data_IF_740188443800
#
_entry.id   IF_740188443800
#
_cell.length_a   1.000
_cell.length_b   1.000
_cell.length_c   1.000
_cell.angle_alpha   90.00
_cell.angle_beta   90.00
_cell.angle_gamma   90.00
#
_symmetry.space_group_name_H-M   'P 1'
#
loop_
_entity.id
_entity.type
_entity.pdbx_description
1 polymer ?
#
# COMPACT_ATOMS: atom_id res chain seq x y z
N UNK A 1 -16.75 29.02 16.98
CA UNK A 1 -16.78 28.08 16.13
C UNK A 1 -16.06 26.77 16.36
N UNK A 2 -16.82 25.84 16.68
CA UNK A 2 -15.84 24.32 16.42
C UNK A 2 -15.71 23.51 15.45
N UNK A 3 -14.61 23.65 15.03
CA UNK A 3 -14.16 22.98 13.87
C UNK A 3 -14.43 21.68 13.80
N UNK A 4 -15.63 21.37 12.91
CA UNK A 4 -16.18 20.13 12.87
C UNK A 4 -15.14 19.13 11.94
N UNK A 5 -14.54 19.69 11.01
CA UNK A 5 -13.12 18.76 10.56
C UNK A 5 -12.18 18.27 11.37
N UNK A 6 -11.64 19.08 12.10
CA UNK A 6 -10.39 19.14 13.22
C UNK A 6 -10.91 17.95 13.95
N UNK A 7 -11.95 18.22 14.36
CA UNK A 7 -12.71 16.81 15.42
C UNK A 7 -12.73 15.46 14.76
N UNK A 8 -13.40 15.38 13.38
CA UNK A 8 -13.71 14.25 12.90
C UNK A 8 -12.17 14.06 12.42
N UNK A 9 -11.65 14.07 12.39
CA UNK A 9 -9.92 13.65 12.15
C UNK A 9 -9.26 13.19 13.12
N UNK A 10 -9.27 14.11 14.33
CA UNK A 10 -8.71 13.20 15.54
C UNK A 10 -9.66 12.15 16.23
N UNK A 11 -10.96 12.07 15.86
CA UNK A 11 -11.28 10.70 15.91
C UNK A 11 -11.07 9.81 15.03
N UNK A 12 -11.19 9.78 13.58
CA UNK A 12 -10.59 8.52 12.93
C UNK A 12 -9.09 8.20 13.52
N UNK A 13 -8.25 9.24 13.62
CA UNK A 13 -6.78 8.72 14.21
C UNK A 13 -7.11 8.28 15.19
N UNK A 14 -7.63 8.53 16.51
CA UNK A 14 -7.88 7.28 17.73
C UNK A 14 -9.03 6.35 17.41
N UNK A 15 -9.36 6.52 16.37
CA UNK A 15 -10.06 5.07 16.17
C UNK A 15 -9.26 3.87 15.55
N UNK A 16 -8.16 4.39 14.74
CA UNK A 16 -7.46 3.84 13.99
C UNK A 16 -6.49 3.03 14.60
N UNK A 17 -5.76 4.02 16.06
CA UNK A 17 -5.23 4.00 17.28
C UNK A 17 -5.89 2.61 17.65
N UNK A 18 -6.42 2.90 18.60
CA UNK A 18 -7.70 1.71 19.38
C UNK A 18 -7.98 0.59 18.43
N UNK A 19 -8.24 0.52 17.07
CA UNK A 19 -7.94 -0.58 16.22
C UNK A 19 -6.51 -1.26 16.94
N UNK A 20 -5.93 -0.35 16.41
CA UNK A 20 -4.14 -1.41 16.56
C UNK A 20 -3.95 -1.81 17.76
N UNK A 21 -4.16 -1.11 18.87
CA UNK A 21 -4.39 -1.78 20.27
C UNK A 21 -5.17 -3.35 20.38
N UNK A 22 -5.78 -3.03 19.85
CA UNK A 22 -6.82 -4.29 20.42
C UNK A 22 -6.35 -5.24 18.84
N UNK A 23 -6.15 -5.35 17.45
CA UNK A 23 -4.98 -6.03 16.98
C UNK A 23 -3.93 -5.81 16.07
N UNK A 24 -3.17 -5.51 16.56
CA UNK A 24 -1.46 -4.94 15.96
C UNK A 24 -1.40 -5.82 14.91
N UNK A 25 -1.92 -6.47 14.20
CA UNK A 25 -1.81 -7.32 13.28
C UNK A 25 -2.85 -6.95 11.88
N UNK A 26 -3.83 -5.91 12.20
CA UNK A 26 -4.54 -5.35 11.86
C UNK A 26 -4.47 -4.66 10.21
N UNK A 27 -3.79 -5.10 9.13
CA UNK A 27 -3.28 -4.26 7.87
C UNK A 27 -4.10 -2.98 7.53
N UNK A 28 -5.42 -3.01 7.72
CA UNK A 28 -6.58 -2.35 6.98
C UNK A 28 -6.12 -0.92 7.65
N UNK A 29 -5.85 -0.84 9.07
CA UNK A 29 -5.55 -0.19 9.73
C UNK A 29 -4.35 0.81 9.61
N UNK A 30 -3.30 -0.27 9.40
CA UNK A 30 -2.09 0.48 9.06
C UNK A 30 -2.62 1.15 7.23
N UNK A 31 -3.26 1.12 7.15
CA UNK A 31 -3.48 1.38 5.64
C UNK A 31 -4.25 3.09 5.58
N UNK A 32 -5.51 2.57 6.79
CA UNK A 32 -6.03 4.25 6.97
C UNK A 32 -5.46 5.25 7.77
N UNK A 33 -4.52 4.42 8.33
CA UNK A 33 -3.46 5.43 9.60
C UNK A 33 -2.73 6.37 8.25
N UNK A 34 -1.83 5.57 7.16
CA UNK A 34 -0.74 5.78 6.84
C UNK A 34 -1.47 7.21 5.43
N UNK A 35 -2.98 6.70 5.12
CA UNK A 35 -3.90 8.07 4.68
C UNK A 35 -3.85 9.39 5.14
N UNK A 36 -4.30 8.76 6.81
CA UNK A 36 -4.28 10.38 7.44
C UNK A 36 -3.03 10.73 7.36
N UNK A 37 -1.69 10.07 7.60
CA UNK A 37 -0.56 10.93 7.52
C UNK A 37 -0.37 11.51 6.18
N UNK A 38 -0.65 11.56 5.08
CA UNK A 38 -0.10 11.74 4.34
C UNK A 38 -1.18 12.71 3.14
N UNK A 39 -2.50 12.60 4.23
CA UNK A 39 -3.75 13.75 3.19
C UNK A 39 -4.10 14.62 4.21
N UNK A 40 -4.35 14.03 5.75
CA UNK A 40 -4.88 14.71 7.02
C UNK A 40 -4.10 14.91 7.32
N UNK A 41 -3.54 14.67 8.17
CA UNK A 41 -2.18 15.42 9.46
C UNK A 41 -1.68 16.65 8.56
N UNK A 42 -1.93 17.86 9.41
CA UNK A 42 -1.21 19.23 9.59
C UNK A 42 0.12 19.56 10.58
N UNK A 43 0.98 19.69 10.04
CA UNK A 43 1.62 19.57 8.50
C UNK A 43 1.44 17.74 8.44
N UNK A 44 1.65 17.31 6.91
CA UNK A 44 1.54 16.23 6.28
C UNK A 44 2.72 15.48 6.51
N UNK A 45 2.37 14.31 6.83
CA UNK A 45 3.63 13.20 7.49
C UNK A 45 4.21 12.10 6.31
N UNK A 46 4.16 12.68 5.27
CA UNK A 46 4.67 11.31 4.30
C UNK A 46 5.96 10.55 4.84
N UNK A 47 6.79 10.43 6.05
CA UNK A 47 7.66 9.70 6.42
C UNK A 47 6.93 8.62 7.15
N UNK A 48 5.98 8.81 8.21
CA UNK A 48 5.23 8.08 9.01
C UNK A 48 4.08 7.38 8.17
N UNK A 49 3.57 8.15 6.78
CA UNK A 49 2.56 7.56 5.94
C UNK A 49 3.76 6.26 5.48
N UNK A 50 4.26 6.69 4.78
CA UNK A 50 5.09 5.20 4.27
C UNK A 50 5.61 3.93 5.32
N UNK A 51 5.97 4.57 6.24
CA UNK A 51 6.07 3.57 7.32
C UNK A 51 4.67 2.78 7.67
N UNK A 52 3.54 3.16 7.71
CA UNK A 52 1.94 2.46 7.45
C UNK A 52 1.92 1.87 6.04
N UNK A 53 2.19 2.46 5.26
CA UNK A 53 2.01 1.41 3.91
C UNK A 53 2.86 0.44 4.23
N UNK A 54 4.18 0.31 4.79
CA UNK A 54 4.91 -0.50 4.96
C UNK A 54 4.33 -1.83 5.48
N UNK A 55 3.94 -1.76 6.91
CA UNK A 55 3.69 -2.17 7.65
C UNK A 55 2.03 -3.16 7.34
N UNK A 56 1.56 -2.46 6.29
CA UNK A 56 -0.11 -2.67 5.92
C UNK A 56 0.90 -3.87 5.37
N UNK A 57 1.59 -3.49 4.37
CA UNK A 57 1.79 -4.51 2.68
C UNK A 57 2.32 -5.63 3.79
N UNK A 58 3.57 -5.49 4.80
CA UNK A 58 4.24 -6.53 4.90
C UNK A 58 3.03 -7.77 5.96
N UNK A 59 1.82 -7.07 6.61
CA UNK A 59 0.92 -7.76 7.65
C UNK A 59 0.05 -8.23 6.75
N UNK A 60 -0.51 -7.95 5.34
CA UNK A 60 -1.03 -8.75 4.54
C UNK A 60 -0.96 -7.71 2.44
N UNK A 61 -0.08 -8.91 2.56
CA UNK A 61 0.01 -8.10 0.50
C UNK A 61 -1.12 -7.75 -0.11
N UNK A 62 -2.32 -8.19 0.02
CA UNK A 62 -3.68 -7.85 -0.40
C UNK A 62 -3.88 -6.49 0.17
N UNK A 63 -2.94 -5.90 0.73
CA UNK A 63 -3.49 -4.66 1.29
C UNK A 63 -2.91 -3.21 -0.23
N UNK A 64 -4.07 -4.23 -1.50
CA UNK A 64 -3.66 -3.42 -2.97
C UNK A 64 -3.42 -1.50 -2.42
N UNK A 65 -4.37 -0.96 -2.02
CA UNK A 65 -4.24 0.37 -2.03
C UNK A 65 -2.96 1.11 -0.95
N UNK A 66 -2.36 0.30 0.03
CA UNK A 66 -1.28 0.67 0.43
C UNK A 66 0.03 0.14 0.10
N UNK A 67 0.35 -0.68 -0.85
CA UNK A 67 0.81 -0.98 -1.90
C UNK A 67 1.19 -0.26 -2.82
N UNK A 68 -0.37 0.23 -3.47
CA UNK A 68 -0.22 1.10 -4.56
C UNK A 68 0.65 2.63 -4.33
N UNK A 69 0.26 3.32 -2.84
CA UNK A 69 0.72 4.14 -2.51
C UNK A 69 2.22 3.99 -2.00
N UNK A 70 2.94 3.10 -1.62
CA UNK A 70 4.18 2.58 -1.01
C UNK A 70 5.02 2.90 -2.24
N UNK A 71 4.46 2.06 -3.72
CA UNK A 71 5.01 1.93 -4.52
C UNK A 71 5.17 3.44 -5.77
N UNK A 72 4.11 4.32 -5.50
CA UNK A 72 4.23 5.46 -5.72
C UNK A 72 5.69 6.43 -5.09
N UNK A 73 5.39 6.46 -4.14
CA UNK A 73 6.39 7.30 -2.76
C UNK A 73 7.36 6.65 -3.26
N UNK A 74 7.84 5.48 -3.37
CA UNK A 74 9.49 5.28 -3.96
C UNK A 74 9.66 5.15 -5.03
N UNK A 75 8.17 5.06 -5.96
CA UNK A 75 8.91 6.02 -7.83
C UNK A 75 9.20 7.58 -7.67
N UNK A 76 8.50 8.59 -6.73
CA UNK A 76 8.64 9.97 -6.48
C UNK A 76 10.12 9.80 -6.54
N UNK A 77 10.77 9.17 -5.13
CA UNK A 77 12.19 8.93 -5.04
C UNK A 77 13.01 8.32 -6.17
N UNK A 78 12.59 7.23 -7.18
CA UNK A 78 13.31 7.02 -8.46
C UNK A 78 13.96 5.71 -7.88
N UNK A 79 13.74 4.93 -6.56
CA UNK A 79 13.87 3.96 -6.14
C UNK A 79 12.74 2.35 -6.75
N UNK A 80 13.40 2.41 -7.66
CA UNK A 80 12.33 1.38 -8.62
C UNK A 80 13.06 0.08 -8.52
N UNK A 81 14.24 -0.35 -7.24
CA UNK A 81 13.85 -1.67 -7.19
C UNK A 81 13.17 -1.97 -6.20
N UNK A 82 12.88 -0.64 -5.28
CA UNK A 82 11.84 -1.07 -4.63
C UNK A 82 10.24 -1.00 -4.76
N UNK A 83 10.56 0.46 -6.11
CA UNK A 83 8.87 -0.27 -6.90
C UNK A 83 8.77 -1.57 -7.00
N UNK A 84 9.27 -2.52 -7.80
CA UNK A 84 9.66 -3.43 -8.51
C UNK A 84 9.09 -4.70 -7.29
N UNK A 85 9.62 -4.56 -6.53
CA UNK A 85 9.36 -5.28 -5.31
C UNK A 85 8.07 -5.18 -4.55
N UNK A 86 7.69 -3.98 -4.40
CA UNK A 86 6.39 -3.73 -3.99
C UNK A 86 5.09 -4.36 -5.00
N UNK A 87 5.07 -4.52 -6.27
CA UNK A 87 4.42 -4.67 -7.31
C UNK A 87 4.93 -5.92 -7.38
N UNK A 88 5.87 -6.76 -7.46
CA UNK A 88 5.92 -7.92 -7.47
C UNK A 88 5.23 -8.67 -6.19
N UNK A 89 5.32 -8.64 -5.19
CA UNK A 89 4.98 -8.83 -3.92
C UNK A 89 2.89 -8.85 -3.64
N UNK A 90 2.92 -7.59 -4.37
CA UNK A 90 1.03 -7.45 -4.75
C UNK A 90 0.40 -8.66 -5.67
N UNK A 91 1.10 -8.63 -6.57
CA UNK A 91 0.49 -10.09 -7.68
C UNK A 91 1.14 -10.95 -7.37
N UNK A 92 1.93 -11.27 -6.44
CA UNK A 92 1.96 -12.57 -5.95
C UNK A 92 1.32 -12.90 -4.55
N UNK A 93 1.15 -11.83 -3.76
CA UNK A 93 -0.14 -12.16 -2.24
C UNK A 93 -1.69 -11.83 -3.48
N UNK A 94 -1.90 -11.79 -4.83
CA UNK A 94 -3.37 -12.12 -4.99
C UNK A 94 -3.12 -13.59 -5.93
N UNK A 95 -2.19 -13.69 -6.57
CA UNK A 95 -2.00 -14.90 -7.05
C UNK A 95 -1.84 -15.82 -5.92
N UNK A 96 -1.96 -16.09 -4.59
CA UNK A 96 -1.98 -17.00 -3.77
C UNK A 96 -0.37 -17.63 -4.01
N UNK A 97 0.62 -17.26 -2.90
CA UNK A 97 2.37 -17.32 -3.56
C UNK A 97 2.86 -18.54 -3.09
N UNK A 98 1.69 -19.55 -2.01
CA UNK A 98 1.78 -20.86 -1.76
C UNK A 98 0.83 -21.66 -2.74
N UNK A 99 0.56 -21.20 -3.23
CA UNK A 99 -0.53 -21.77 -3.91
C UNK A 99 0.11 -22.99 -5.27
N UNK A 100 -0.83 -23.04 -5.76
CA UNK A 100 -0.53 -23.23 -7.10
C UNK A 100 -0.42 -22.80 -8.91
N UNK A 101 0.61 -22.59 -9.01
CA UNK A 101 0.44 -21.19 -9.93
C UNK A 101 0.46 -21.50 -11.25
N UNK A 102 -0.14 -22.84 -11.45
CA UNK A 102 -0.69 -23.13 -12.75
C UNK A 102 -2.38 -23.46 -12.70
N UNK A 103 -2.83 -23.11 -11.71
CA UNK A 103 -4.69 -23.14 -11.31
C UNK A 103 -4.92 -21.69 -12.65
N UNK A 104 -5.99 -22.05 -12.86
CA UNK A 104 -6.59 -20.75 -13.21
C UNK A 104 -6.86 -19.85 -12.55
N UNK A 105 -7.49 -20.23 -11.58
CA UNK A 105 -8.09 -18.99 -10.80
C UNK A 105 -6.81 -18.13 -9.67
N UNK A 106 -5.37 -19.12 -9.87
CA UNK A 106 -4.74 -18.31 -9.42
C UNK A 106 -3.85 -17.25 -10.48
N UNK A 107 -4.08 -17.58 -11.43
CA UNK A 107 -3.63 -16.91 -12.63
C UNK A 107 -4.67 -15.88 -13.12
N UNK A 108 -5.81 -15.71 -12.99
CA UNK A 108 -7.06 -15.11 -13.08
C UNK A 108 -6.77 -13.64 -11.87
N UNK A 109 -6.55 -14.18 -10.75
CA UNK A 109 -6.25 -13.21 -9.68
C UNK A 109 -4.75 -12.14 -9.90
N UNK A 110 -4.07 -13.04 -10.54
CA UNK A 110 -2.84 -11.87 -11.20
C UNK A 110 -3.47 -10.54 -12.00
N UNK A 111 -4.29 -11.10 -12.82
CA UNK A 111 -4.49 -10.47 -13.66
C UNK A 111 -5.48 -9.75 -13.37
N UNK A 112 -6.37 -9.48 -12.13
CA UNK A 112 -6.96 -8.82 -11.64
C UNK A 112 -6.85 -7.13 -11.78
N UNK A 113 -8.32 -6.48 -12.36
CA UNK A 113 -7.89 -4.63 -12.69
C UNK A 113 -7.51 -3.98 -11.56
N UNK A 114 -7.72 -4.32 -10.22
CA UNK A 114 -7.30 -3.55 -9.02
C UNK A 114 -5.69 -4.15 -8.93
N UNK A 115 -5.35 -4.90 -10.23
CA UNK A 115 -3.38 -4.81 -9.74
C UNK A 115 -3.07 -4.50 -10.87
N UNK A 116 -3.43 -3.25 -11.55
CA UNK A 116 -3.53 -3.40 -13.51
C UNK A 116 -2.12 -2.22 -12.87
N UNK A 117 -1.88 -1.61 -11.69
CA UNK A 117 -0.83 -0.63 -11.03
C UNK A 117 0.38 -1.39 -11.04
N UNK A 118 0.47 -2.34 -10.65
CA UNK A 118 1.58 -2.88 -10.16
C UNK A 118 2.50 -4.30 -11.99
N UNK A 119 1.40 -4.26 -12.60
CA UNK A 119 1.67 -4.75 -13.76
C UNK A 119 2.46 -3.48 -14.91
N UNK A 120 1.68 -2.05 -15.10
CA UNK A 120 2.35 -0.97 -15.26
C UNK A 120 3.45 -0.32 -14.58
N UNK A 121 3.75 -0.66 -13.23
CA UNK A 121 5.05 0.24 -12.76
C UNK A 121 6.38 -1.14 -12.99
N UNK A 122 5.95 -2.10 -12.89
CA UNK A 122 7.19 -3.25 -13.57
C UNK A 122 7.71 -2.76 -15.06
N UNK A 123 6.50 -2.93 -15.56
CA UNK A 123 6.48 -1.94 -17.50
C UNK A 123 7.14 -0.85 -16.88
N UNK A 124 7.25 -0.03 -16.23
CA UNK A 124 7.98 1.27 -16.08
C UNK A 124 9.25 1.02 -15.36
N UNK A 125 9.38 0.20 -14.77
CA UNK A 125 10.89 0.14 -14.01
C UNK A 125 11.65 -0.95 -15.69
N UNK A 126 11.03 -1.67 -15.75
CA UNK A 126 12.20 -1.97 -17.18
C UNK A 126 12.57 -1.08 -18.25
N UNK A 127 11.14 -0.14 -18.65
CA UNK A 127 11.81 0.92 -19.49
C UNK A 127 13.06 1.90 -18.93
N UNK A 128 13.05 1.91 -17.47
CA UNK A 128 14.12 3.02 -16.59
C UNK A 128 15.84 2.36 -17.39
N UNK A 129 15.03 1.20 -17.12
CA UNK A 129 16.76 -0.26 -16.68
C UNK A 129 17.14 0.20 -18.28
N UNK A 130 16.54 -0.16 -18.86
CA UNK A 130 17.02 -0.04 -20.95
C UNK A 130 17.25 1.50 -21.02
N UNK A 131 16.88 2.34 -20.87
CA UNK A 131 16.83 4.05 -20.96
C UNK A 131 18.22 4.55 -20.02
N UNK A 132 18.39 3.63 -19.27
CA UNK A 132 19.88 4.14 -18.28
C UNK A 132 21.18 3.21 -18.91
#
# INVERSE_FOLDING_TARGET
>A
MENTEGNSREEAYSHFITSLKRDPSFAPAFTSLGVHYSEYADPPDPVRASKCFQKAVELDAREGDAARRLAEGFADEREWDLVEVVARRTIEGEGGAEGDITSSAAAAARYKPVNAWAWKSIGVVELVRVAC
#
